data_IF_046960702136
#
_entry.id   IF_046960702136
#
_cell.length_a   1.000
_cell.length_b   1.000
_cell.length_c   1.000
_cell.angle_alpha   90.00
_cell.angle_beta   90.00
_cell.angle_gamma   90.00
#
_symmetry.space_group_name_H-M   'P 1'
#
loop_
_entity.id
_entity.type
_entity.pdbx_description
1 polymer ?
#
# COMPACT_ATOMS: atom_id res chain seq x y z
N UNK A 1 21.47 20.73 -8.74
CA UNK A 1 22.89 20.24 -7.88
C UNK A 1 22.88 19.92 -7.02
N UNK A 2 23.08 18.29 -7.01
CA UNK A 2 22.81 16.93 -5.66
C UNK A 2 24.60 16.95 -5.60
N UNK A 3 25.11 16.95 -4.54
CA UNK A 3 26.05 16.68 -4.52
C UNK A 3 26.05 15.44 -3.93
N UNK A 4 27.16 14.73 -4.15
CA UNK A 4 27.69 12.89 -3.83
C UNK A 4 27.14 13.25 -2.58
N UNK A 5 26.79 13.13 -1.77
CA UNK A 5 26.32 12.27 -0.62
C UNK A 5 25.96 10.97 -0.59
N UNK A 6 27.19 9.85 -0.12
CA UNK A 6 27.29 8.48 0.24
C UNK A 6 25.75 8.30 0.96
N UNK A 7 24.58 7.31 0.86
CA UNK A 7 23.45 7.63 1.49
C UNK A 7 24.23 5.98 2.42
N UNK A 8 24.45 6.41 3.96
CA UNK A 8 25.19 5.40 4.37
C UNK A 8 23.90 4.54 5.37
N UNK A 9 23.26 3.68 4.76
CA UNK A 9 22.31 2.66 5.01
C UNK A 9 22.78 2.04 6.25
N UNK A 10 22.55 1.47 7.42
CA UNK A 10 22.99 1.11 8.48
C UNK A 10 22.71 -0.57 8.18
N UNK A 11 23.87 -1.43 8.70
CA UNK A 11 24.19 -2.80 7.75
C UNK A 11 22.70 -3.44 8.16
N UNK A 12 22.31 -3.77 7.90
CA UNK A 12 20.89 -4.74 7.34
C UNK A 12 20.85 -5.11 5.93
N UNK A 13 21.09 -6.82 5.75
CA UNK A 13 21.18 -7.51 4.24
C UNK A 13 20.50 -6.50 3.34
N UNK A 14 20.17 -5.86 2.67
CA UNK A 14 20.00 -4.49 1.28
C UNK A 14 20.90 -4.39 0.89
N UNK A 15 20.92 -5.25 -0.67
CA UNK A 15 21.62 -4.62 -1.86
C UNK A 15 21.75 -3.25 -2.05
N UNK A 16 22.81 -2.64 -1.96
CA UNK A 16 22.87 -1.22 -2.22
C UNK A 16 22.37 -1.61 -3.77
N UNK A 17 21.49 -0.79 -4.27
CA UNK A 17 21.29 -1.16 -5.35
C UNK A 17 21.92 0.78 -6.09
N UNK A 18 23.25 1.04 -6.76
CA UNK A 18 23.62 2.39 -7.62
C UNK A 18 22.28 2.78 -8.46
N UNK A 19 21.60 3.91 -8.11
CA UNK A 19 20.53 4.74 -8.84
C UNK A 19 21.76 5.15 -9.79
N UNK A 20 21.09 5.53 -11.14
CA UNK A 20 22.03 6.98 -12.07
C UNK A 20 21.43 8.22 -11.55
N UNK A 21 22.44 9.13 -11.29
CA UNK A 21 21.66 10.41 -10.53
C UNK A 21 20.78 10.99 -11.86
N UNK A 22 20.62 10.23 -12.95
CA UNK A 22 19.67 11.20 -14.59
C UNK A 22 18.28 10.38 -14.37
N UNK A 23 18.02 9.43 -13.16
CA UNK A 23 16.39 9.38 -13.04
C UNK A 23 15.94 9.39 -11.51
N UNK A 24 15.52 10.63 -11.59
CA UNK A 24 14.56 10.55 -9.98
C UNK A 24 13.52 9.07 -10.05
N UNK A 25 14.06 9.38 -8.54
CA UNK A 25 13.08 7.85 -8.26
C UNK A 25 11.72 8.69 -7.72
N UNK A 26 10.76 7.70 -8.41
CA UNK A 26 9.13 8.79 -8.56
C UNK A 26 8.50 8.08 -7.57
N UNK A 27 8.41 6.80 -7.65
CA UNK A 27 7.39 5.73 -6.58
C UNK A 27 8.38 4.88 -5.46
N UNK A 28 8.18 4.57 -4.45
CA UNK A 28 8.54 3.38 -3.74
C UNK A 28 7.01 2.51 -3.50
N UNK A 29 7.90 1.59 -3.36
CA UNK A 29 6.37 0.30 -2.91
C UNK A 29 6.94 -0.16 -1.25
N UNK A 30 5.87 -0.26 -0.64
CA UNK A 30 6.39 -0.78 0.72
C UNK A 30 5.63 -1.88 1.23
N UNK A 31 5.87 -3.28 1.51
CA UNK A 31 5.18 -4.11 1.91
C UNK A 31 4.99 -3.88 3.64
N UNK A 32 3.81 -3.43 3.87
CA UNK A 32 4.16 -3.17 5.46
C UNK A 32 3.44 -4.23 6.75
N UNK A 33 3.01 -4.99 5.57
CA UNK A 33 2.41 -6.29 6.37
C UNK A 33 2.27 -7.55 5.67
N UNK A 34 2.83 -9.09 6.27
CA UNK A 34 2.43 -10.13 5.79
C UNK A 34 0.98 -10.55 6.32
N UNK A 35 0.40 -10.19 7.09
CA UNK A 35 -1.32 -10.25 7.50
C UNK A 35 -2.23 -10.03 6.55
N UNK A 36 -2.78 -10.91 6.44
CA UNK A 36 -3.75 -10.99 5.67
C UNK A 36 -5.18 -11.57 6.05
N UNK A 37 -6.17 -11.20 5.94
CA UNK A 37 -7.40 -12.03 5.90
C UNK A 37 -7.89 -13.38 5.05
N UNK A 38 -7.05 -12.86 3.82
CA UNK A 38 -7.49 -14.39 2.97
C UNK A 38 -6.50 -14.74 2.86
N UNK A 39 -6.71 -16.31 2.29
CA UNK A 39 -5.09 -17.26 1.55
C UNK A 39 -5.92 -17.41 0.26
N UNK A 40 -5.38 -16.82 -0.48
CA UNK A 40 -5.47 -17.42 -1.69
C UNK A 40 -4.82 -18.13 -2.23
N UNK A 41 -5.14 -19.23 -3.23
CA UNK A 41 -4.00 -20.21 -3.93
C UNK A 41 -3.04 -19.64 -4.56
N UNK A 42 -3.14 -18.76 -5.30
CA UNK A 42 -2.29 -17.69 -5.70
C UNK A 42 -0.78 -16.83 -4.88
N UNK A 43 -1.42 -16.95 -3.53
CA UNK A 43 -0.82 -16.30 -2.74
C UNK A 43 1.16 -16.50 -2.97
N UNK A 44 1.94 -15.85 -3.13
CA UNK A 44 3.87 -15.80 -2.59
C UNK A 44 4.17 -16.06 -1.78
N UNK A 45 3.03 -14.92 -0.47
CA UNK A 45 3.68 -15.03 0.96
C UNK A 45 3.97 -16.45 1.76
N UNK A 46 5.13 -16.65 2.16
CA UNK A 46 5.42 -18.05 3.00
C UNK A 46 5.23 -17.88 4.38
N UNK A 47 4.31 -16.91 5.04
CA UNK A 47 4.10 -16.75 6.42
C UNK A 47 3.05 -15.50 5.96
N UNK A 48 2.31 -15.51 7.77
CA UNK A 48 1.41 -14.29 7.42
C UNK A 48 1.67 -13.40 8.48
N UNK A 49 3.03 -14.02 9.61
CA UNK A 49 3.29 -13.18 10.57
C UNK A 49 3.83 -12.13 10.83
N UNK A 50 4.27 -11.54 9.92
CA UNK A 50 5.45 -10.41 9.73
C UNK A 50 4.54 -9.09 9.61
N UNK A 51 5.07 -8.01 10.15
CA UNK A 51 4.87 -6.50 10.02
C UNK A 51 5.72 -5.57 10.44
N UNK A 52 5.98 -4.66 9.96
CA UNK A 52 6.89 -3.47 9.62
C UNK A 52 6.28 -2.61 10.79
N UNK A 53 7.50 -2.02 11.95
CA UNK A 53 6.81 -1.19 12.81
C UNK A 53 6.83 0.20 12.42
N UNK A 54 5.51 0.94 12.95
CA UNK A 54 5.22 2.01 12.10
C UNK A 54 6.39 3.06 12.33
N UNK A 55 7.25 3.49 12.91
CA UNK A 55 8.17 4.33 12.91
C UNK A 55 8.99 4.18 12.03
N UNK A 56 9.23 2.76 11.61
CA UNK A 56 9.90 2.46 10.32
C UNK A 56 9.17 2.86 9.21
N UNK A 57 8.02 2.73 8.99
CA UNK A 57 7.50 2.83 7.38
C UNK A 57 7.62 4.71 7.75
N UNK A 58 7.18 4.91 8.97
CA UNK A 58 7.18 6.75 8.71
C UNK A 58 8.57 7.41 8.35
N UNK A 59 9.45 6.77 8.77
CA UNK A 59 11.33 7.38 8.69
C UNK A 59 11.14 6.66 7.13
N UNK A 60 10.66 5.63 6.59
CA UNK A 60 11.16 5.56 5.09
C UNK A 60 10.23 5.98 4.30
N UNK A 61 9.26 6.34 4.90
CA UNK A 61 7.92 8.14 3.87
C UNK A 61 8.87 8.95 3.39
N UNK A 62 9.63 9.56 5.14
CA UNK A 62 10.79 10.63 5.69
C UNK A 62 11.56 10.62 4.25
N UNK A 63 12.10 9.54 4.18
CA UNK A 63 13.77 9.58 3.48
C UNK A 63 13.20 9.94 2.35
N UNK A 64 12.32 8.58 1.59
CA UNK A 64 11.42 8.93 0.47
C UNK A 64 11.53 10.18 -0.23
N UNK A 65 10.78 10.93 0.68
CA UNK A 65 10.36 12.73 0.61
C UNK A 65 11.95 13.13 -0.14
N UNK A 66 12.74 13.10 0.78
CA UNK A 66 14.16 13.87 1.05
C UNK A 66 14.62 13.36 -0.36
N UNK A 67 14.34 12.65 -1.19
CA UNK A 67 14.65 11.76 -2.12
C UNK A 67 14.11 12.08 -3.79
N UNK A 68 12.92 12.88 -3.47
CA UNK A 68 12.00 13.67 -4.70
C UNK A 68 11.15 12.66 -5.10
N UNK A 69 10.88 11.96 -4.07
CA UNK A 69 9.65 10.82 -4.46
C UNK A 69 8.12 11.28 -4.25
N UNK A 70 7.23 10.97 -5.70
CA UNK A 70 5.94 11.71 -5.59
C UNK A 70 5.32 10.59 -5.07
N UNK A 71 5.12 9.59 -5.26
CA UNK A 71 4.36 8.38 -4.54
C UNK A 71 4.96 7.06 -3.84
N UNK A 72 3.99 7.15 -2.65
CA UNK A 72 4.03 5.75 -2.23
C UNK A 72 3.22 5.19 -2.37
N UNK A 73 3.36 3.74 -2.79
CA UNK A 73 2.93 2.46 -2.72
C UNK A 73 2.81 1.66 -1.25
N UNK A 74 1.54 1.77 -0.98
CA UNK A 74 1.40 0.04 0.19
C UNK A 74 0.92 -0.84 -0.49
N UNK A 75 1.48 -2.11 0.30
CA UNK A 75 1.54 -3.35 -0.69
C UNK A 75 1.44 -4.37 0.74
N UNK A 76 1.55 -5.72 0.41
CA UNK A 76 2.29 -6.94 1.07
C UNK A 76 0.56 -8.22 1.41
N UNK A 77 0.75 -8.42 2.31
CA UNK A 77 -0.89 -9.24 2.82
C UNK A 77 -1.81 -8.67 2.46
N UNK A 78 -2.24 -8.07 3.34
CA UNK A 78 -3.50 -6.86 3.26
C UNK A 78 -3.03 -5.50 4.13
N UNK A 79 -2.93 -4.75 3.22
CA UNK A 79 -2.40 -3.08 4.24
C UNK A 79 -3.47 -2.88 4.87
N UNK A 80 -4.31 -2.89 4.89
CA UNK A 80 -5.57 -2.53 5.40
C UNK A 80 -5.69 -3.35 6.92
N UNK A 81 -5.06 -3.84 6.89
CA UNK A 81 -5.00 -4.62 8.51
C UNK A 81 -3.80 -4.20 9.45
N UNK A 82 -3.17 -3.19 9.19
CA UNK A 82 -1.99 -2.77 9.30
C UNK A 82 -2.55 -1.35 10.26
N UNK A 83 -2.63 -1.60 11.69
CA UNK A 83 -3.52 -0.79 12.44
C UNK A 83 -2.50 0.42 12.83
N UNK A 84 -3.13 1.85 11.70
CA UNK A 84 -2.83 2.71 12.21
C UNK A 84 -1.55 3.32 10.57
N UNK A 85 -2.32 2.51 9.69
CA UNK A 85 -1.93 2.37 7.91
C UNK A 85 -2.46 4.11 7.61
N UNK A 86 -3.75 4.64 8.03
CA UNK A 86 -4.70 5.46 7.79
C UNK A 86 -3.96 6.81 8.47
N UNK A 87 -3.33 6.77 9.26
CA UNK A 87 -2.51 8.05 9.96
C UNK A 87 -1.30 8.19 9.38
N UNK A 88 -0.63 7.11 8.81
CA UNK A 88 0.40 7.22 7.86
C UNK A 88 0.39 7.38 6.42
N UNK A 89 -0.55 7.06 5.88
CA UNK A 89 -0.97 7.79 4.64
C UNK A 89 -1.32 9.64 4.68
N UNK A 90 -2.16 9.85 5.71
CA UNK A 90 -2.16 11.17 6.12
C UNK A 90 -0.79 11.83 6.02
N UNK A 91 0.03 11.65 6.54
CA UNK A 91 1.64 11.69 6.84
C UNK A 91 2.16 12.03 5.08
N UNK A 92 1.87 11.20 4.12
CA UNK A 92 1.98 10.59 2.96
C UNK A 92 1.86 12.05 2.24
N UNK A 93 0.15 11.96 2.36
CA UNK A 93 -0.57 13.19 1.89
C UNK A 93 -0.09 14.87 2.24
N UNK A 94 0.12 15.13 3.25
CA UNK A 94 0.83 16.29 4.39
C UNK A 94 1.91 16.49 3.89
N UNK A 95 2.89 15.54 3.19
CA UNK A 95 4.20 16.16 2.76
C UNK A 95 4.10 16.00 0.80
N UNK A 96 2.58 16.16 0.38
CA UNK A 96 2.24 16.37 -0.78
C UNK A 96 2.61 15.18 -1.87
N UNK A 97 2.52 13.91 -1.37
CA UNK A 97 2.58 12.71 -1.89
C UNK A 97 1.38 12.26 -2.14
N UNK A 98 1.28 11.32 -3.34
CA UNK A 98 0.28 10.49 -3.05
C UNK A 98 0.13 9.64 -2.83
N UNK A 99 -0.33 8.46 -2.65
CA UNK A 99 -0.73 6.97 -2.46
C UNK A 99 -1.61 5.83 -3.06
N UNK A 100 -1.05 4.90 -3.60
CA UNK A 100 -1.41 3.75 -4.10
C UNK A 100 -1.90 2.20 -2.38
N UNK A 101 -2.93 1.94 -2.67
CA UNK A 101 -3.12 1.32 -2.15
C UNK A 101 -3.66 -0.37 -2.70
N UNK A 102 -2.60 -1.70 -2.30
CA UNK A 102 -2.89 -2.52 -3.09
C UNK A 102 -3.90 -3.54 -2.14
N UNK A 103 -5.21 -3.55 -2.24
CA UNK A 103 -5.92 -4.20 -1.06
C UNK A 103 -6.69 -5.00 -2.10
N UNK A 104 -7.63 -6.78 -0.96
CA UNK A 104 -8.14 -7.32 -1.40
C UNK A 104 -10.13 -6.56 -1.49
N UNK A 105 -9.83 -5.69 -0.78
CA UNK A 105 -11.19 -4.59 -0.71
C UNK A 105 -12.22 -5.08 0.31
N UNK A 106 -12.00 -6.78 0.91
CA UNK A 106 -12.67 -7.61 1.39
C UNK A 106 -13.33 -6.47 2.38
N UNK A 107 -12.24 -6.14 3.38
CA UNK A 107 -12.32 -5.73 4.69
C UNK A 107 -11.76 -3.95 4.72
N UNK A 108 -12.77 -3.15 5.08
CA UNK A 108 -12.07 -1.65 4.64
C UNK A 108 -12.65 -0.61 6.16
N UNK A 109 -11.23 -0.48 6.58
CA UNK A 109 -11.44 0.34 7.88
C UNK A 109 -12.51 1.32 7.90
N UNK A 110 -12.82 1.68 9.16
CA UNK A 110 -13.92 3.02 9.12
C UNK A 110 -13.08 4.32 9.07
N UNK A 111 -11.89 4.37 9.60
CA UNK A 111 -10.68 5.53 9.99
C UNK A 111 -10.05 5.77 8.84
N UNK A 112 -9.86 4.33 7.48
CA UNK A 112 -9.53 4.73 5.51
C UNK A 112 -10.80 5.25 5.16
N UNK A 113 -12.02 4.78 5.85
CA UNK A 113 -12.91 5.52 4.87
C UNK A 113 -12.95 6.68 5.04
N UNK A 114 -13.13 7.42 6.52
CA UNK A 114 -13.04 9.02 7.05
C UNK A 114 -11.97 9.59 6.19
N UNK A 115 -10.82 8.84 5.91
CA UNK A 115 -9.47 9.50 5.10
C UNK A 115 -9.51 9.78 3.57
N UNK A 116 -10.02 8.75 3.18
CA UNK A 116 -10.44 8.91 1.65
C UNK A 116 -11.47 9.95 1.26
N UNK A 117 -12.71 10.67 1.73
CA UNK A 117 -13.36 11.12 1.77
C UNK A 117 -12.98 13.21 2.18
N UNK A 118 -11.64 12.65 3.21
CA UNK A 118 -10.91 14.43 3.36
C UNK A 118 -9.57 14.67 2.53
N UNK A 119 -9.31 13.63 1.90
CA UNK A 119 -7.84 13.92 1.01
C UNK A 119 -8.24 12.93 -0.14
N UNK A 120 -7.86 13.99 -1.17
CA UNK A 120 -7.52 13.78 -3.23
C UNK A 120 -5.96 13.36 -2.46
N UNK A 121 -5.25 12.49 -3.78
CA UNK A 121 -4.53 11.86 -3.53
C UNK A 121 -3.97 10.24 -3.46
N UNK A 122 -5.37 9.31 -3.14
CA UNK A 122 -5.17 8.43 -2.61
C UNK A 122 -5.91 7.47 -3.63
N UNK A 123 -5.12 6.45 -4.66
CA UNK A 123 -5.71 5.47 -5.63
C UNK A 123 -5.86 3.93 -4.53
N UNK A 124 -6.82 3.56 -5.02
CA UNK A 124 -6.92 2.09 -4.81
C UNK A 124 -6.67 1.27 -5.93
N UNK A 125 -5.65 0.01 -6.00
CA UNK A 125 -5.72 -1.39 -6.43
C UNK A 125 -6.47 -1.98 -6.26
N UNK A 126 -7.52 -2.60 -6.75
CA UNK A 126 -8.39 -3.45 -5.74
C UNK A 126 -8.10 -4.80 -6.51
N UNK A 127 -7.81 -5.87 -5.77
CA UNK A 127 -7.89 -7.40 -6.27
C UNK A 127 -9.14 -7.29 -6.82
N UNK A 128 -8.99 -8.30 -8.07
CA UNK A 128 -10.57 -8.96 -8.96
C UNK A 128 -9.90 -9.64 -10.17
N UNK A 129 -9.90 -11.16 -9.71
CA UNK A 129 -9.70 -12.05 -9.98
C UNK A 129 -10.58 -12.76 -11.13
N UNK A 130 -11.90 -12.53 -10.65
CA UNK A 130 -12.76 -13.20 -11.99
C UNK A 130 -13.88 -12.24 -12.21
N UNK A 131 -14.93 -12.18 -13.29
CA UNK A 131 -15.85 -11.33 -13.71
C UNK A 131 -16.77 -11.62 -12.86
N UNK A 132 -17.13 -13.15 -12.18
CA UNK A 132 -18.34 -13.35 -11.12
C UNK A 132 -17.37 -14.27 -9.90
N UNK A 133 -18.59 -14.48 -9.04
CA UNK A 133 -18.68 -15.11 -7.69
C UNK A 133 -17.99 -16.60 -8.11
N UNK A 134 -18.39 -17.21 -9.04
CA UNK A 134 -17.58 -18.62 -8.99
C UNK A 134 -16.27 -18.49 -9.37
N UNK A 135 -16.06 -17.38 -10.37
CA UNK A 135 -14.63 -17.53 -10.36
C UNK A 135 -13.01 -16.85 -9.51
N UNK A 136 -13.57 -15.62 -9.36
CA UNK A 136 -13.27 -14.99 -7.82
C UNK A 136 -12.85 -15.93 -6.77
N UNK A 137 -14.25 -16.40 -6.26
CA UNK A 137 -14.23 -16.79 -4.65
C UNK A 137 -13.52 -18.40 -5.32
N UNK A 138 -12.99 -18.81 -6.50
CA UNK A 138 -12.60 -20.33 -6.33
C UNK A 138 -11.03 -20.09 -5.72
N UNK A 139 -10.51 -18.71 -5.95
CA UNK A 139 -9.49 -18.65 -6.50
C UNK A 139 -8.95 -17.80 -4.62
N UNK A 140 -9.64 -16.57 -4.58
CA UNK A 140 -9.92 -15.87 -3.12
C UNK A 140 -10.45 -16.21 -1.83
N UNK A 141 -11.13 -17.31 -1.90
CA UNK A 141 -12.06 -18.14 -0.99
C UNK A 141 -13.63 -17.26 -0.82
N UNK A 142 -14.18 -17.94 -0.54
CA UNK A 142 -16.01 -18.15 -0.68
C UNK A 142 -16.35 -17.05 0.06
N UNK A 143 -17.24 -15.97 -0.83
CA UNK A 143 -17.99 -15.10 -0.51
C UNK A 143 -17.24 -13.54 -0.94
N UNK A 144 -15.92 -13.74 -0.82
CA UNK A 144 -14.96 -12.21 -0.86
C UNK A 144 -15.36 -11.53 -2.20
N UNK A 145 -15.95 -12.17 -3.11
CA UNK A 145 -16.63 -11.61 -4.77
C UNK A 145 -17.39 -10.33 -4.38
N UNK A 146 -18.19 -10.86 -3.67
CA UNK A 146 -19.13 -10.01 -3.34
C UNK A 146 -18.82 -9.04 -2.29
N UNK A 147 -18.43 -9.40 -0.75
CA UNK A 147 -17.64 -8.15 -0.60
C UNK A 147 -16.73 -7.14 -1.54
N UNK A 148 -15.69 -7.84 -2.21
CA UNK A 148 -14.90 -6.74 -2.75
C UNK A 148 -16.04 -6.06 -3.61
N UNK A 149 -16.92 -6.77 -4.18
CA UNK A 149 -17.78 -5.26 -5.22
C UNK A 149 -18.31 -4.40 -4.63
N UNK A 150 -19.31 -4.67 -3.57
CA UNK A 150 -19.58 -4.03 -2.27
C UNK A 150 -18.62 -2.49 -2.40
N UNK A 151 -17.68 -2.57 -1.36
CA UNK A 151 -16.57 -2.12 -1.33
C UNK A 151 -15.70 -1.27 -2.62
N UNK A 152 -15.88 -1.71 -3.33
CA UNK A 152 -15.82 -1.01 -4.98
C UNK A 152 -16.99 0.53 -5.16
N UNK A 153 -17.85 -0.24 -5.36
CA UNK A 153 -19.26 0.30 -5.38
C UNK A 153 -19.20 1.71 -4.34
N UNK A 154 -18.88 1.45 -2.99
CA UNK A 154 -18.78 2.51 -2.05
C UNK A 154 -17.94 3.69 -2.30
N UNK A 155 -16.46 3.35 -2.91
CA UNK A 155 -15.37 4.11 -3.17
C UNK A 155 -15.99 5.33 -4.13
N UNK A 156 -16.66 4.02 -5.41
CA UNK A 156 -17.27 4.84 -6.43
C UNK A 156 -18.19 5.96 -6.75
N UNK A 157 -19.12 5.87 -5.09
CA UNK A 157 -19.65 6.83 -4.85
C UNK A 157 -19.70 7.73 -3.77
N UNK A 158 -18.34 7.06 -3.18
CA UNK A 158 -17.28 8.40 -2.29
C UNK A 158 -16.15 8.95 -2.87
N UNK A 159 -15.44 8.50 -3.69
CA UNK A 159 -14.72 9.16 -4.34
C UNK A 159 -14.70 10.37 -5.48
N UNK A 160 -14.93 11.49 -5.41
CA UNK A 160 -14.77 12.41 -6.82
C UNK A 160 -13.46 11.96 -7.31
N UNK A 161 -13.58 11.21 -8.86
CA UNK A 161 -12.62 10.95 -9.56
C UNK A 161 -12.96 12.31 -10.62
#
# INVERSE_FOLDING_TARGET
FLNNNEISLSKTNTKIVEFSTKIPLKVIQIEVTNKCNLRCMHCYLPDYSKELDRKKISSIVYEAKQLGVMDVDFTGGEPLLLQGLSEIIEEVLKEGMCTTIFTNAVYIPEDFKILIQRYDGIRLKVSLDGWNETIHDSIRGRGTFKRTIKNIEYFRSTCYC
#
